data_IF_084809004258
#
_entry.id   IF_084809004258
#
_cell.length_a   1.000
_cell.length_b   1.000
_cell.length_c   1.000
_cell.angle_alpha   90.00
_cell.angle_beta   90.00
_cell.angle_gamma   90.00
#
_symmetry.space_group_name_H-M   'P 1'
#
loop_
_entity.id
_entity.type
_entity.pdbx_description
1 polymer ?
#
# COMPACT_ATOMS: atom_id res chain seq x y z
N UNK A 1 4.54 0.77 5.86
CA UNK A 1 5.40 0.79 4.68
C UNK A 1 5.03 2.64 5.16
N UNK A 2 3.91 3.52 5.31
CA UNK A 2 3.59 5.08 5.91
C UNK A 2 4.67 5.14 7.32
N UNK A 3 4.32 4.07 8.70
CA UNK A 3 5.04 3.90 9.54
C UNK A 3 6.44 4.00 9.81
N UNK A 4 6.93 2.91 8.46
CA UNK A 4 8.36 2.98 7.98
C UNK A 4 9.17 3.98 7.95
N UNK A 5 8.50 5.15 6.83
CA UNK A 5 8.21 6.44 6.05
C UNK A 5 8.48 7.12 7.30
N UNK A 6 7.19 7.25 8.06
CA UNK A 6 7.46 7.97 9.60
C UNK A 6 8.40 8.19 9.94
N UNK A 7 9.14 6.94 10.59
CA UNK A 7 10.01 5.88 11.50
C UNK A 7 11.50 7.00 10.85
N UNK A 8 11.48 6.77 9.81
CA UNK A 8 12.58 6.78 9.29
C UNK A 8 13.25 8.32 8.83
N UNK A 9 12.14 9.44 7.88
CA UNK A 9 12.09 10.31 7.41
C UNK A 9 11.71 11.29 8.56
N UNK A 10 10.20 10.97 9.21
CA UNK A 10 9.63 12.19 10.09
C UNK A 10 8.60 12.58 8.59
N UNK A 11 7.23 13.15 9.34
CA UNK A 11 5.97 13.43 8.59
C UNK A 11 6.71 14.36 7.32
N UNK A 12 7.29 15.28 7.64
CA UNK A 12 7.54 16.53 6.45
C UNK A 12 7.97 15.35 4.86
N UNK A 13 8.98 15.01 4.89
CA UNK A 13 9.55 13.81 3.81
C UNK A 13 8.38 12.60 4.10
N UNK A 14 7.94 12.12 4.64
CA UNK A 14 6.76 11.22 4.09
C UNK A 14 5.65 11.47 3.71
N UNK A 15 5.15 13.00 3.94
CA UNK A 15 4.30 13.52 2.75
C UNK A 15 3.36 13.19 1.58
N UNK A 16 4.98 13.06 0.33
CA UNK A 16 4.71 12.68 -0.67
C UNK A 16 4.57 11.27 -1.03
N UNK A 17 5.22 10.51 -0.31
CA UNK A 17 4.08 8.92 0.20
C UNK A 17 2.62 9.01 0.37
N UNK A 18 2.51 9.36 1.51
CA UNK A 18 1.17 9.77 2.08
C UNK A 18 0.41 9.73 0.65
N UNK A 19 0.54 11.54 0.03
CA UNK A 19 -0.46 11.74 -0.93
C UNK A 19 -0.19 10.92 -2.30
N UNK A 20 0.93 9.92 -2.38
CA UNK A 20 1.03 9.30 -3.73
C UNK A 20 0.09 7.71 -3.20
N UNK A 21 -0.37 7.30 -2.03
CA UNK A 21 -1.37 6.16 -1.77
C UNK A 21 -2.34 6.90 -1.94
N UNK A 22 -2.99 7.61 -1.16
CA UNK A 22 -4.10 9.10 -1.12
C UNK A 22 -4.85 9.38 -2.46
N UNK A 23 -3.82 9.68 -3.46
CA UNK A 23 -4.32 9.96 -4.76
C UNK A 23 -4.33 8.86 -5.50
N UNK A 24 -3.51 7.82 -5.56
CA UNK A 24 -2.96 6.66 -6.47
C UNK A 24 -3.67 6.21 -6.24
N UNK A 25 -4.74 5.19 -5.27
CA UNK A 25 -5.48 4.52 -4.94
C UNK A 25 -7.28 4.95 -5.50
N UNK A 26 -7.55 5.86 -5.33
CA UNK A 26 -8.34 6.52 -5.75
C UNK A 26 -8.31 6.67 -7.49
N UNK A 27 -7.34 6.69 -8.23
CA UNK A 27 -6.94 7.36 -9.45
C UNK A 27 -7.16 5.76 -10.13
N UNK A 28 -6.65 4.68 -9.20
CA UNK A 28 -6.63 3.37 -9.70
C UNK A 28 -8.23 2.75 -9.67
N UNK A 29 -8.40 3.05 -8.49
CA UNK A 29 -10.02 2.62 -8.68
C UNK A 29 -11.31 3.36 -9.50
N UNK A 30 -10.96 4.33 -10.01
CA UNK A 30 -11.55 5.31 -11.03
C UNK A 30 -11.05 4.54 -12.44
N UNK A 31 -10.10 4.30 -12.58
CA UNK A 31 -9.92 3.75 -13.88
C UNK A 31 -10.48 2.06 -14.00
N UNK A 32 -10.31 1.37 -13.14
CA UNK A 32 -11.34 0.34 -12.94
C UNK A 32 -12.77 0.42 -13.05
N UNK A 33 -13.31 1.58 -12.62
CA UNK A 33 -14.82 2.00 -12.68
C UNK A 33 -15.06 2.30 -14.27
N UNK A 34 -13.73 2.44 -14.62
CA UNK A 34 -14.15 3.14 -16.17
C UNK A 34 -13.98 2.38 -17.51
N UNK A 35 -13.72 0.59 -16.98
CA UNK A 35 -13.70 -0.58 -17.83
C UNK A 35 -12.85 -0.87 -18.22
N UNK A 36 -11.42 -0.82 -16.56
CA UNK A 36 -10.44 -1.68 -17.20
C UNK A 36 -10.49 -3.15 -16.09
N UNK A 37 -11.44 -3.01 -15.64
CA UNK A 37 -12.06 -4.33 -14.98
C UNK A 37 -12.34 -5.01 -16.19
N UNK A 38 -13.13 -4.55 -17.40
CA UNK A 38 -13.26 -5.39 -18.48
C UNK A 38 -11.86 -6.51 -19.34
N UNK A 39 -10.57 -5.07 -18.87
CA UNK A 39 -9.33 -5.81 -19.48
C UNK A 39 -9.07 -6.91 -19.00
N UNK A 40 -9.43 -7.00 -17.78
CA UNK A 40 -8.98 -8.19 -16.94
C UNK A 40 -9.99 -9.56 -16.79
N UNK A 41 -10.93 -8.96 -17.23
CA UNK A 41 -11.85 -10.12 -17.64
C UNK A 41 -11.74 -10.37 -19.34
N UNK A 42 -11.14 -10.07 -20.12
CA UNK A 42 -10.88 -10.79 -21.23
C UNK A 42 -9.17 -10.70 -21.13
N UNK A 43 -8.46 -10.69 -20.33
CA UNK A 43 -7.11 -10.95 -20.08
C UNK A 43 -7.06 -11.12 -18.76
N UNK A 44 -7.35 -12.70 -18.20
CA UNK A 44 -7.41 -12.81 -16.83
C UNK A 44 -5.74 -13.42 -16.33
N UNK A 45 -4.98 -13.63 -17.50
CA UNK A 45 -3.26 -13.99 -16.90
C UNK A 45 -2.40 -12.86 -16.57
N UNK A 46 -3.10 -11.92 -17.42
CA UNK A 46 -2.38 -10.31 -17.01
C UNK A 46 -2.69 -10.14 -15.52
N UNK A 47 -4.05 -10.80 -15.00
CA UNK A 47 -4.33 -10.07 -13.19
C UNK A 47 -3.62 -10.63 -13.06
N UNK A 48 -3.47 -12.28 -12.54
CA UNK A 48 -2.54 -13.12 -12.20
C UNK A 48 -1.02 -12.85 -12.52
N UNK A 49 -0.48 -12.23 -13.70
CA UNK A 49 0.74 -11.86 -13.52
C UNK A 49 1.09 -10.69 -12.53
N UNK A 50 0.51 -9.35 -12.82
CA UNK A 50 0.47 -9.10 -11.47
C UNK A 50 0.17 -8.71 -10.10
N UNK A 51 -0.48 -10.21 -10.07
CA UNK A 51 -0.56 -10.45 -8.33
C UNK A 51 0.63 -11.17 -8.26
N UNK A 52 0.96 -12.24 -8.61
CA UNK A 52 2.60 -12.64 -8.52
C UNK A 52 3.22 -11.68 -8.33
N UNK A 53 3.90 -10.89 -9.39
CA UNK A 53 4.54 -9.62 -9.22
C UNK A 53 4.46 -8.60 -7.65
N UNK A 54 3.19 -8.68 -7.04
CA UNK A 54 3.11 -7.89 -6.47
C UNK A 54 3.61 -8.49 -5.21
N UNK A 55 2.98 -10.04 -5.26
CA UNK A 55 3.16 -10.82 -3.60
C UNK A 55 4.97 -10.74 -3.84
N UNK A 56 5.69 -11.05 -4.80
CA UNK A 56 7.08 -11.73 -4.76
C UNK A 56 7.88 -10.33 -4.32
N UNK A 57 7.18 -9.09 -4.86
CA UNK A 57 7.68 -7.60 -4.40
C UNK A 57 7.61 -7.30 -2.90
N UNK A 58 6.20 -8.02 -2.46
CA UNK A 58 5.81 -7.48 -0.69
C UNK A 58 7.13 -8.58 0.06
N UNK A 59 7.35 -9.55 -0.77
CA UNK A 59 8.34 -10.69 0.43
C UNK A 59 9.54 -10.20 -0.10
N UNK A 60 10.17 -10.02 -0.97
CA UNK A 60 11.29 -8.68 -1.31
C UNK A 60 11.23 -7.66 -0.20
N UNK A 61 10.47 -7.15 0.12
CA UNK A 61 10.16 -5.32 0.88
C UNK A 61 10.18 -6.34 2.09
N UNK A 62 9.92 -7.30 2.69
CA UNK A 62 9.28 -7.89 3.82
C UNK A 62 10.95 -8.33 4.63
N UNK A 63 11.51 -8.83 3.36
CA UNK A 63 13.09 -9.08 3.70
C UNK A 63 13.87 -8.30 3.92
N UNK A 64 13.64 -7.16 3.02
CA UNK A 64 14.69 -5.79 2.76
C UNK A 64 14.41 -5.37 4.40
N UNK A 65 12.94 -4.95 4.81
CA UNK A 65 12.72 -4.20 6.13
C UNK A 65 13.73 -5.35 7.29
N UNK A 66 13.40 -7.05 7.30
CA UNK A 66 14.08 -7.79 8.43
C UNK A 66 15.29 -7.40 8.37
N UNK A 67 16.43 -7.19 7.51
CA UNK A 67 18.05 -7.15 6.99
C UNK A 67 18.05 -6.01 7.47
N UNK A 68 17.57 -4.61 7.80
CA UNK A 68 17.75 -3.47 8.25
C UNK A 68 18.36 -3.32 9.48
N UNK A 69 19.63 -3.80 9.68
CA UNK A 69 20.58 -3.94 10.88
C UNK A 69 20.06 -2.59 11.93
N UNK A 70 19.93 -2.85 13.13
CA UNK A 70 19.81 -1.73 14.45
C UNK A 70 20.97 -1.08 14.96
N UNK A 71 22.10 -1.26 13.78
CA UNK A 71 23.07 -0.81 14.02
C UNK A 71 24.47 -0.20 12.71
N UNK A 72 24.45 0.92 13.57
CA UNK A 72 25.72 1.54 12.45
C UNK A 72 24.73 1.72 10.81
N UNK A 73 24.39 2.39 10.63
CA UNK A 73 24.19 3.22 8.89
C UNK A 73 23.91 2.26 8.07
N UNK A 74 23.19 1.12 8.29
CA UNK A 74 22.20 0.72 7.33
C UNK A 74 21.44 1.56 6.68
N UNK A 75 22.14 1.66 5.21
CA UNK A 75 21.33 3.02 4.64
C UNK A 75 20.06 3.21 4.30
N UNK A 76 19.30 3.47 5.89
CA UNK A 76 18.23 4.21 5.21
C UNK A 76 18.03 4.25 4.06
N UNK A 77 17.03 3.72 3.44
CA UNK A 77 16.54 3.88 1.72
C UNK A 77 17.10 5.62 1.86
N UNK A 78 18.12 5.72 0.94
CA UNK A 78 18.99 7.04 0.84
C UNK A 78 18.15 8.45 0.51
N UNK A 79 16.38 7.94 0.32
CA UNK A 79 15.43 8.74 -0.17
C UNK A 79 14.10 8.21 0.48
N UNK A 80 13.58 9.01 1.01
CA UNK A 80 12.13 8.60 1.06
C UNK A 80 11.23 8.24 -0.28
N UNK A 81 10.01 7.34 -0.32
CA UNK A 81 9.65 6.73 -1.11
C UNK A 81 8.58 8.16 -1.56
N UNK A 82 8.86 8.09 -3.29
CA UNK A 82 8.63 9.50 -3.49
C UNK A 82 6.86 9.00 -4.26
N UNK A 83 6.11 10.28 -4.28
CA UNK A 83 4.72 10.41 -4.48
C UNK A 83 4.12 9.15 -6.22
N UNK A 84 5.20 9.71 -6.92
CA UNK A 84 5.06 8.60 -8.02
C UNK A 84 5.09 6.98 -8.13
N UNK A 85 6.74 7.07 -7.17
CA UNK A 85 6.64 5.42 -6.90
C UNK A 85 5.03 4.82 -5.99
N UNK A 86 4.72 5.60 -4.92
CA UNK A 86 3.69 5.04 -3.97
C UNK A 86 2.82 5.01 -4.96
N UNK A 87 2.27 5.91 -5.70
CA UNK A 87 1.11 6.03 -6.64
C UNK A 87 1.26 4.73 -7.45
N UNK A 88 2.25 4.34 -8.02
CA UNK A 88 2.38 3.24 -9.01
C UNK A 88 2.84 1.92 -8.04
N UNK A 89 2.58 1.97 -7.17
CA UNK A 89 2.66 1.03 -5.91
C UNK A 89 1.19 0.14 -5.70
N UNK A 90 0.07 1.45 -6.58
CA UNK A 90 -1.39 0.68 -6.18
C UNK A 90 -1.27 -0.43 -6.75
N UNK A 91 -0.51 -0.57 -8.42
CA UNK A 91 -1.64 -1.44 -8.96
C UNK A 91 -0.47 -2.61 -9.26
N UNK A 92 0.54 -2.63 -8.20
CA UNK A 92 1.09 -3.90 -8.52
C UNK A 92 1.07 -4.44 -6.73
N UNK A 93 0.11 -3.73 -5.98
CA UNK A 93 -0.75 -4.05 -5.25
C UNK A 93 -1.88 -5.14 -4.65
N UNK A 94 -1.83 -6.46 -4.47
CA UNK A 94 -2.62 -7.38 -4.72
C UNK A 94 -4.07 -6.65 -3.64
N UNK A 95 -3.68 -6.46 -2.57
CA UNK A 95 -4.88 -5.93 -1.41
C UNK A 95 -5.08 -4.85 -1.80
N UNK A 96 -4.70 -3.83 -2.82
CA UNK A 96 -5.13 -2.70 -3.43
C UNK A 96 -6.28 -3.21 -4.41
N UNK A 97 -5.91 -4.03 -5.04
CA UNK A 97 -7.19 -4.34 -6.26
C UNK A 97 -8.26 -5.18 -5.52
N UNK A 98 -8.13 -5.77 -4.63
CA UNK A 98 -9.43 -6.65 -3.91
C UNK A 98 -10.38 -5.64 -3.60
N UNK A 99 -9.22 -4.76 -2.55
CA UNK A 99 -10.27 -3.79 -1.74
C UNK A 99 -11.07 -2.66 -2.91
N UNK A 100 -10.44 -2.51 -4.26
CA UNK A 100 -11.19 -1.42 -4.97
C UNK A 100 -11.86 -2.47 -5.57
N UNK A 101 -11.74 -3.39 -6.18
CA UNK A 101 -12.98 -4.55 -6.93
C UNK A 101 -14.53 -4.75 -5.81
N UNK A 102 -13.68 -4.78 -4.61
CA UNK A 102 -14.79 -5.50 -4.01
C UNK A 102 -15.72 -3.93 -3.43
N UNK A 103 -15.13 -3.12 -3.38
CA UNK A 103 -15.96 -1.44 -3.01
C UNK A 103 -16.78 -1.28 -4.20
N UNK A 104 -16.16 -1.72 -5.47
CA UNK A 104 -17.42 -0.92 -6.36
C UNK A 104 -18.17 -2.32 -6.45
N UNK A 105 -18.02 -3.71 -6.30
CA UNK A 105 -18.49 -4.83 -6.65
C UNK A 105 -20.28 -4.32 -5.60
N UNK A 106 -19.80 -3.96 -4.55
CA UNK A 106 -20.52 -3.43 -2.99
C UNK A 106 -21.22 -2.71 -3.20
N UNK A 107 -20.86 -1.47 -3.30
CA UNK A 107 -21.23 -0.31 -3.69
C UNK A 107 -21.69 0.22 -4.94
N UNK A 108 -21.73 -0.70 -6.05
CA UNK A 108 -22.65 0.14 -7.49
C UNK A 108 -23.38 -0.66 -7.46
N UNK A 109 -24.50 -0.04 -8.33
CA UNK A 109 -25.75 -1.05 -8.81
C UNK A 109 -25.91 -0.11 -10.52
N UNK A 110 -26.59 -1.29 -11.47
CA UNK A 110 -26.82 -0.28 -13.01
C UNK A 110 -27.57 -0.01 -13.64
N UNK A 111 -28.83 0.06 -12.12
CA UNK A 111 -29.93 0.67 -12.28
C UNK A 111 -29.92 2.36 -11.80
N UNK A 112 -28.49 2.94 -11.31
CA UNK A 112 -27.87 4.41 -11.37
C UNK A 112 -27.03 5.00 -11.86
N UNK A 113 -26.38 5.63 -11.77
CA UNK A 113 -25.74 6.81 -12.70
C UNK A 113 -24.05 6.08 -12.53
N UNK A 114 -23.61 4.78 -13.04
CA UNK A 114 -22.59 4.01 -12.08
C UNK A 114 -21.19 4.89 -12.15
N UNK A 115 -20.96 5.97 -13.28
CA UNK A 115 -19.81 6.71 -13.03
C UNK A 115 -20.19 7.95 -11.87
N UNK A 116 -20.84 8.18 -11.38
CA UNK A 116 -21.46 8.74 -9.89
C UNK A 116 -21.42 8.18 -8.72
N UNK A 117 -21.63 7.03 -9.32
CA UNK A 117 -21.31 5.91 -8.06
C UNK A 117 -19.57 5.80 -7.58
N UNK A 118 -19.20 5.59 -9.20
CA UNK A 118 -17.74 5.52 -8.91
C UNK A 118 -16.93 6.76 -8.49
N UNK A 119 -17.73 7.52 -9.10
CA UNK A 119 -16.90 8.83 -8.02
C UNK A 119 -16.95 9.35 -6.52
N UNK A 120 -18.15 8.97 -6.34
CA UNK A 120 -18.89 9.01 -4.98
C UNK A 120 -17.56 7.88 -3.96
N UNK A 121 -17.31 6.77 -4.48
CA UNK A 121 -16.32 6.00 -3.66
C UNK A 121 -14.90 6.27 -3.67
N UNK A 122 -14.60 6.75 -5.18
CA UNK A 122 -13.21 7.29 -4.97
C UNK A 122 -13.24 8.53 -4.06
N UNK A 123 -14.12 9.44 -4.12
CA UNK A 123 -13.80 10.81 -2.93
C UNK A 123 -13.64 10.22 -1.68
N UNK A 124 -14.90 9.23 -1.43
CA UNK A 124 -15.01 8.68 -0.13
C UNK A 124 -13.44 7.93 0.43
N UNK A 125 -12.64 7.35 -0.74
CA UNK A 125 -11.30 6.99 -0.15
C UNK A 125 -10.22 7.62 -0.46
N UNK A 126 -10.71 9.41 -1.10
CA UNK A 126 -9.49 10.13 -0.72
C UNK A 126 -9.50 10.76 0.53
N UNK A 127 -10.83 11.15 0.78
CA UNK A 127 -11.01 12.02 2.31
C UNK A 127 -10.87 11.22 3.48
N UNK A 128 -11.43 9.88 3.12
CA UNK A 128 -11.29 9.07 4.94
C UNK A 128 -10.17 8.53 4.42
N UNK A 129 -8.95 8.23 3.59
CA UNK A 129 -7.98 7.74 3.34
C UNK A 129 -6.89 8.75 3.94
N UNK A 130 -6.60 9.48 3.76
CA UNK A 130 -6.31 10.65 4.13
C UNK A 130 -5.55 10.59 5.83
N UNK A 131 -6.35 10.54 6.34
CA UNK A 131 -6.64 11.06 7.65
C UNK A 131 -5.93 9.31 8.26
N UNK A 132 -6.85 8.39 7.89
CA UNK A 132 -6.19 7.56 8.30
C UNK A 132 -5.19 7.15 8.16
N UNK A 133 -4.26 6.95 6.62
CA UNK A 133 -3.24 7.02 6.67
C UNK A 133 -2.01 8.03 7.00
N UNK A 134 -2.44 9.26 7.12
CA UNK A 134 -1.82 10.25 7.59
C UNK A 134 -1.52 9.70 9.22
N UNK A 135 -2.49 8.81 9.84
CA UNK A 135 -2.11 8.83 11.25
C UNK A 135 -0.63 7.95 11.44
N UNK A 136 -1.08 6.79 10.74
CA UNK A 136 0.52 5.26 10.79
C UNK A 136 1.85 6.47 10.20
N UNK A 137 1.07 7.65 9.02
CA UNK A 137 2.84 8.51 8.96
C UNK A 137 2.78 9.35 10.65
N UNK A 138 2.12 9.33 11.60
CA UNK A 138 2.23 10.46 12.20
C UNK A 138 2.77 9.48 13.12
N UNK A 139 2.33 8.44 13.46
CA UNK A 139 2.56 7.70 14.83
C UNK A 139 4.26 6.86 14.54
N UNK A 140 4.55 6.74 12.93
CA UNK A 140 5.62 6.25 12.63
C UNK A 140 6.98 7.11 13.07
N UNK A 141 6.52 8.64 13.21
CA UNK A 141 7.04 9.81 13.29
C UNK A 141 7.57 10.12 15.13
N UNK A 142 6.06 9.73 15.70
CA UNK A 142 6.28 9.81 17.00
C UNK A 142 7.25 8.43 17.08
N UNK A 143 6.93 7.15 17.18
CA UNK A 143 7.93 6.15 17.44
C UNK A 143 9.33 6.50 17.15
N UNK A 144 9.91 7.44 16.26
CA UNK A 144 11.33 7.88 16.40
C UNK A 144 11.81 8.17 17.56
N UNK A 145 11.35 8.59 17.97
CA UNK A 145 12.06 9.18 19.96
C UNK A 145 11.99 7.67 20.63
N UNK A 146 11.39 6.84 20.32
CA UNK A 146 11.21 5.42 21.71
C UNK A 146 11.95 4.69 20.51
N UNK A 147 12.54 4.57 19.50
CA UNK A 147 13.32 3.73 18.41
C UNK A 147 14.83 4.52 18.62
N UNK A 148 15.28 5.06 19.03
CA UNK A 148 16.83 5.66 19.27
C UNK A 148 17.40 4.57 19.72
N UNK A 149 17.74 3.62 20.29
CA UNK A 149 18.01 2.00 20.78
C UNK A 149 17.93 1.40 19.50
N UNK A 150 19.19 0.44 18.97
CA UNK A 150 19.69 -0.21 17.80
C UNK A 150 18.68 -1.08 17.85
N UNK A 151 18.63 -1.87 19.08
CA UNK A 151 17.87 -3.02 19.34
C UNK A 151 16.54 -3.12 19.29
N UNK A 152 15.79 -2.03 19.92
CA UNK A 152 14.52 -1.78 20.15
C UNK A 152 14.25 -1.65 18.10
N UNK A 153 14.70 -0.59 17.79
CA UNK A 153 14.70 -0.61 16.10
C UNK A 153 14.62 -1.73 15.23
N UNK A 154 15.68 -2.65 15.62
CA UNK A 154 15.72 -4.06 14.99
C UNK A 154 13.98 -4.90 15.22
N UNK A 155 13.93 -4.53 16.65
CA UNK A 155 12.50 -5.98 17.06
C UNK A 155 11.63 -4.95 16.21
N UNK A 156 11.22 -4.12 16.30
CA UNK A 156 10.42 -3.39 15.50
C UNK A 156 10.40 -3.53 13.82
N UNK A 157 11.54 -3.62 13.10
CA UNK A 157 11.62 -4.03 11.86
C UNK A 157 11.43 -5.16 11.86
N UNK A 158 12.03 -5.96 12.54
CA UNK A 158 11.35 -7.79 12.34
C UNK A 158 9.68 -7.99 12.70
N UNK A 159 9.62 -7.24 13.25
CA UNK A 159 7.80 -7.01 13.89
C UNK A 159 7.10 -6.60 12.56
N UNK A 160 7.55 -5.26 12.00
CA UNK A 160 7.18 -5.33 10.95
C UNK A 160 7.09 -5.89 10.18
N UNK A 161 7.97 -7.05 9.58
CA UNK A 161 8.54 -7.31 8.33
C UNK A 161 7.49 -9.05 8.66
N UNK A 162 7.51 -9.30 9.94
CA UNK A 162 6.55 -10.40 10.00
C UNK A 162 4.74 -10.43 10.03
N UNK A 163 4.06 -9.28 10.06
CA UNK A 163 3.06 -8.23 9.95
C UNK A 163 3.16 -8.17 8.36
N UNK A 164 4.01 -7.85 7.69
CA UNK A 164 3.58 -7.69 5.77
C UNK A 164 3.74 -9.10 5.51
N UNK A 165 4.07 -9.75 5.87
CA UNK A 165 4.43 -11.29 5.62
C UNK A 165 3.11 -11.78 5.84
N UNK A 166 2.37 -11.90 7.07
CA UNK A 166 1.30 -12.20 7.55
C UNK A 166 0.33 -11.80 6.89
N UNK A 167 0.40 -10.68 6.33
CA UNK A 167 -0.92 -10.10 5.78
C UNK A 167 -1.33 -10.76 4.27
N UNK A 168 0.01 -11.28 3.40
CA UNK A 168 0.55 -11.66 2.09
C UNK A 168 -0.37 -12.61 2.18
N UNK A 169 -0.10 -14.05 3.41
CA UNK A 169 -0.32 -15.51 3.35
C UNK A 169 -1.63 -15.64 2.51
N UNK A 170 -2.66 -15.14 3.24
CA UNK A 170 -3.83 -15.19 2.74
C UNK A 170 -3.93 -15.16 0.67
N UNK A 171 -3.10 -13.97 0.67
CA UNK A 171 -3.38 -13.37 -1.19
C UNK A 171 -2.79 -14.29 -1.65
N UNK A 172 -1.60 -15.00 -0.99
CA UNK A 172 -0.77 -16.18 -1.97
C UNK A 172 -1.50 -17.41 -1.61
N UNK A 173 -1.79 -17.96 -0.58
CA UNK A 173 -2.33 -19.24 -0.58
C UNK A 173 -3.70 -19.36 -1.87
N UNK A 174 -4.65 -17.95 -2.29
CA UNK A 174 -5.75 -18.55 -3.56
C UNK A 174 -4.80 -17.88 -4.35
N UNK A 175 -3.42 -17.98 -4.73
CA UNK A 175 -2.38 -18.44 -5.98
C UNK A 175 -2.33 -19.88 -6.00
N UNK A 176 -2.18 -20.34 -5.03
CA UNK A 176 -1.40 -21.82 -5.35
C UNK A 176 -2.93 -22.94 -4.78
N UNK A 177 -3.62 -22.55 -4.63
CA UNK A 177 -4.95 -23.24 -4.38
C UNK A 177 -6.07 -23.21 -5.82
#
# INVERSE_FOLDING_TARGET
MLTTTGLNFGIRRGLPHLLGVCIGFPVMLALIGIGFGSLFQLFPMLHEIIKIVGIVYLFYLAWKIAGAEGGARAEAPARPITFWHSAAFQWINPKAWIMGSSALAAYTSPDNNFFLQVAIICISFALIGLPCAGMWLVFGAGLQRFLRDPLHRRIFNIAMALLLVASIVPVAWEVIT
#
